data_IF_721863559540
#
_entry.id   IF_721863559540
#
_cell.length_a   1.000
_cell.length_b   1.000
_cell.length_c   1.000
_cell.angle_alpha   90.00
_cell.angle_beta   90.00
_cell.angle_gamma   90.00
#
_symmetry.space_group_name_H-M   'P 1'
#
loop_
_entity.id
_entity.type
_entity.pdbx_description
1 polymer ?
#
# COMPACT_ATOMS: atom_id res chain seq x y z
N UNK A 1 5.09 6.10 -8.64
CA UNK A 1 2.97 6.22 -9.00
C UNK A 1 2.68 7.65 -9.42
N UNK A 2 1.80 7.68 -9.92
CA UNK A 2 0.97 9.27 -10.48
C UNK A 2 -0.20 8.78 -9.67
N UNK A 3 -1.20 9.70 -8.78
CA UNK A 3 -2.38 9.70 -8.68
C UNK A 3 -3.14 10.59 -8.99
N UNK A 4 -2.98 11.68 -10.26
CA UNK A 4 -3.72 12.87 -10.08
C UNK A 4 -4.98 12.67 -10.79
N UNK A 5 -5.09 11.38 -11.78
CA UNK A 5 -5.98 11.19 -12.68
C UNK A 5 -7.37 10.81 -10.96
N UNK A 6 -7.01 9.41 -10.37
CA UNK A 6 -7.62 9.32 -9.43
C UNK A 6 -8.21 10.61 -8.64
N UNK A 7 -7.41 11.59 -8.04
CA UNK A 7 -8.09 12.74 -7.20
C UNK A 7 -8.86 13.58 -8.23
N UNK A 8 -8.34 13.54 -9.06
CA UNK A 8 -9.18 14.77 -10.34
C UNK A 8 -10.19 14.13 -10.66
N UNK A 9 -10.59 13.05 -10.72
CA UNK A 9 -11.98 12.21 -10.60
C UNK A 9 -13.23 13.18 -10.61
N UNK A 10 -13.04 13.27 -9.22
CA UNK A 10 -14.07 14.33 -8.12
C UNK A 10 -14.77 12.81 -7.46
N UNK A 11 -14.32 11.69 -7.38
CA UNK A 11 -14.99 10.51 -6.39
C UNK A 11 -14.99 10.34 -5.35
N UNK A 12 -13.54 10.87 -4.55
CA UNK A 12 -12.88 11.16 -3.25
C UNK A 12 -13.20 12.67 -2.89
N UNK A 13 -14.17 12.66 -2.57
CA UNK A 13 -14.71 14.23 -2.10
C UNK A 13 -14.15 14.40 -0.57
N UNK A 14 -13.91 13.24 0.08
CA UNK A 14 -12.94 13.61 1.32
C UNK A 14 -11.55 12.88 1.52
N UNK A 15 -10.95 12.77 0.60
CA UNK A 15 -10.03 11.88 0.42
C UNK A 15 -9.14 12.37 -0.63
N UNK A 16 -7.88 12.03 -0.10
CA UNK A 16 -6.39 12.40 -1.27
C UNK A 16 -5.84 11.29 -1.45
N UNK A 17 -5.36 11.11 -2.68
CA UNK A 17 -4.39 9.62 -2.89
C UNK A 17 -3.13 9.95 -2.97
N UNK A 18 -2.44 9.55 -2.60
CA UNK A 18 -0.60 10.16 -2.90
C UNK A 18 0.13 9.06 -2.68
N UNK A 19 0.85 9.42 -3.57
CA UNK A 19 2.16 8.13 -3.74
C UNK A 19 3.38 8.29 -2.45
N UNK A 20 3.85 7.45 -2.23
CA UNK A 20 4.68 7.57 -1.54
C UNK A 20 6.30 7.11 -1.48
N UNK A 21 7.19 7.41 -0.80
CA UNK A 21 8.49 7.18 -1.32
C UNK A 21 8.74 5.83 -1.59
N UNK A 22 9.73 5.23 -2.66
CA UNK A 22 10.13 3.90 -3.04
C UNK A 22 10.65 3.28 -1.78
N UNK A 23 11.20 3.85 -0.50
CA UNK A 23 12.46 3.20 0.16
C UNK A 23 11.67 3.23 1.67
N UNK A 24 11.24 2.69 2.66
CA UNK A 24 11.11 2.55 3.86
C UNK A 24 11.44 3.24 4.51
N UNK A 25 11.07 4.00 5.91
CA UNK A 25 12.30 4.76 6.47
C UNK A 25 12.82 3.91 7.35
N UNK A 26 14.59 4.65 6.91
CA UNK A 26 15.94 4.02 7.62
C UNK A 26 15.55 4.36 8.73
N UNK A 27 15.07 4.89 9.99
CA UNK A 27 14.41 4.83 11.41
C UNK A 27 13.29 3.87 11.90
N UNK A 28 12.42 3.27 10.48
CA UNK A 28 11.29 2.45 11.00
C UNK A 28 12.18 1.18 10.88
N UNK A 29 12.18 0.07 11.96
CA UNK A 29 12.68 -1.16 12.53
C UNK A 29 11.70 -2.09 11.76
N UNK A 30 10.45 -1.96 11.24
CA UNK A 30 9.58 -2.74 10.28
C UNK A 30 9.62 -3.11 8.78
N UNK A 31 10.79 -1.45 8.49
CA UNK A 31 11.07 -1.73 6.81
C UNK A 31 10.09 -1.73 6.35
N UNK A 32 8.65 -1.20 6.61
CA UNK A 32 7.24 -1.46 6.09
C UNK A 32 7.45 -0.32 4.86
N UNK A 33 7.18 -0.05 4.01
CA UNK A 33 6.48 0.83 2.81
C UNK A 33 5.54 0.13 1.99
N UNK A 34 4.49 1.26 1.60
CA UNK A 34 3.27 1.10 0.64
C UNK A 34 3.56 1.94 -0.66
N UNK A 35 3.17 1.62 -2.40
CA UNK A 35 3.58 2.03 -3.35
C UNK A 35 2.65 3.81 -3.40
N UNK A 36 1.40 3.45 -2.33
CA UNK A 36 0.60 4.79 -2.00
C UNK A 36 -0.49 4.85 -1.13
N UNK A 37 -1.15 6.02 -0.91
CA UNK A 37 -1.73 5.63 0.89
C UNK A 37 -3.10 6.51 0.15
N UNK A 38 -4.52 6.59 0.73
CA UNK A 38 -5.84 7.33 0.87
C UNK A 38 -5.40 7.92 1.83
N UNK A 39 -6.13 9.15 2.34
CA UNK A 39 -5.90 9.97 3.14
C UNK A 39 -7.22 10.77 3.76
N UNK A 40 -7.29 11.34 4.89
CA UNK A 40 -8.37 12.16 4.35
C UNK A 40 -7.49 13.54 4.20
N UNK A 41 -8.78 14.62 3.40
CA UNK A 41 -7.77 15.75 3.03
C UNK A 41 -7.59 16.82 3.59
N UNK A 42 -6.46 16.82 3.37
CA UNK A 42 -5.15 17.62 4.79
C UNK A 42 -4.74 16.68 5.49
N UNK A 43 -4.83 15.52 5.56
CA UNK A 43 -4.12 14.77 6.77
C UNK A 43 -2.74 13.71 5.77
N UNK A 44 -2.83 13.80 4.53
CA UNK A 44 -1.68 12.88 3.44
C UNK A 44 -0.35 13.68 4.06
N UNK A 45 0.58 13.27 4.25
CA UNK A 45 1.67 13.18 4.41
C UNK A 45 2.34 14.14 3.47
N UNK A 46 2.67 16.00 3.39
CA UNK A 46 3.39 16.37 2.88
C UNK A 46 5.09 16.88 2.56
N UNK A 47 5.50 16.08 3.57
CA UNK A 47 6.67 16.23 3.96
C UNK A 47 7.53 15.04 3.57
N UNK A 48 8.69 14.83 3.20
CA UNK A 48 9.40 13.25 2.17
C UNK A 48 8.86 12.35 1.69
N UNK A 49 6.76 12.36 1.33
CA UNK A 49 6.59 11.32 1.32
C UNK A 49 6.46 10.31 1.86
N UNK A 50 6.91 10.02 2.98
CA UNK A 50 7.04 8.75 3.56
C UNK A 50 5.10 8.43 3.55
N UNK A 51 4.81 7.34 3.92
CA UNK A 51 3.85 6.83 4.80
C UNK A 51 3.61 7.10 6.32
N UNK A 52 2.40 7.70 6.23
CA UNK A 52 1.92 8.03 7.54
C UNK A 52 1.13 7.20 8.09
N UNK A 53 1.27 6.09 8.47
CA UNK A 53 0.41 4.98 9.12
C UNK A 53 -0.57 5.34 10.44
N UNK A 54 -0.59 5.94 10.87
CA UNK A 54 -1.66 7.26 11.77
C UNK A 54 -3.06 7.73 11.15
N UNK A 55 -3.10 8.24 9.87
CA UNK A 55 -3.99 8.87 9.52
C UNK A 55 -4.48 7.89 8.12
N UNK A 56 -3.88 7.08 7.95
CA UNK A 56 -4.23 6.08 6.61
C UNK A 56 -5.71 5.46 6.28
N UNK A 57 -6.22 5.80 5.65
CA UNK A 57 -7.74 5.55 5.60
C UNK A 57 -7.38 3.79 4.60
N UNK A 58 -6.88 3.87 3.78
CA UNK A 58 -6.41 3.04 2.84
C UNK A 58 -4.97 2.45 2.24
N UNK A 59 -4.17 1.68 2.15
CA UNK A 59 -3.18 1.14 1.73
C UNK A 59 -3.05 0.66 0.22
N UNK A 60 -2.30 0.89 -0.39
CA UNK A 60 -1.98 0.82 -1.94
C UNK A 60 -0.42 0.64 -1.95
N UNK A 61 -0.42 -1.43 -2.27
CA UNK A 61 0.47 -1.95 -2.75
C UNK A 61 0.48 -1.86 -4.50
N UNK A 62 1.81 -1.91 -5.24
CA UNK A 62 1.48 -2.36 -6.41
C UNK A 62 2.33 -3.26 -6.91
N UNK A 63 1.90 -4.14 -7.69
CA UNK A 63 3.18 -5.34 -7.68
C UNK A 63 2.79 -5.10 -9.79
N UNK A 64 3.92 -5.75 -10.34
CA UNK A 64 4.11 -5.36 -11.57
C UNK A 64 4.52 -6.82 -12.44
N UNK A 65 4.76 -7.81 -11.75
CA UNK A 65 5.14 -8.42 -12.44
C UNK A 65 4.17 -9.91 -12.19
N UNK A 66 3.79 -11.14 -12.95
CA UNK A 66 3.03 -11.90 -12.80
C UNK A 66 3.49 -12.88 -11.59
N UNK A 67 4.41 -12.93 -11.01
CA UNK A 67 4.91 -13.99 -10.06
C UNK A 67 5.08 -12.99 -8.89
N UNK A 68 4.28 -11.86 -8.82
CA UNK A 68 4.24 -10.75 -7.68
C UNK A 68 2.66 -10.65 -6.91
N UNK A 69 1.72 -11.43 -8.07
CA UNK A 69 0.39 -11.20 -7.74
C UNK A 69 0.61 -12.30 -6.40
N UNK A 70 -0.22 -12.13 -5.05
CA UNK A 70 -0.65 -12.59 -4.04
C UNK A 70 -1.25 -14.18 -3.99
N UNK A 71 -2.33 -13.90 -5.10
CA UNK A 71 -3.06 -15.44 -5.02
C UNK A 71 -2.83 -16.50 -6.48
N UNK A 72 -3.57 -17.12 -6.54
CA UNK A 72 -3.10 -18.08 -6.98
C UNK A 72 -4.35 -19.04 -7.83
N UNK A 73 -4.48 -18.31 -9.19
CA UNK A 73 -5.81 -17.95 -10.01
C UNK A 73 -6.04 -19.85 -10.39
N UNK A 74 -5.14 -20.66 -10.46
CA UNK A 74 -5.55 -21.54 -10.66
C UNK A 74 -5.62 -22.67 -9.54
N UNK A 75 -6.05 -22.30 -8.46
CA UNK A 75 -6.55 -23.21 -6.93
C UNK A 75 -7.84 -22.84 -6.68
N UNK A 76 -8.76 -23.25 -6.16
CA UNK A 76 -9.98 -22.84 -5.86
C UNK A 76 -10.52 -21.52 -5.16
N UNK A 77 -9.57 -21.74 -3.66
CA UNK A 77 -9.46 -20.79 -2.75
C UNK A 77 -8.36 -19.73 -3.13
N UNK A 78 -7.89 -19.45 -4.39
CA UNK A 78 -6.73 -18.40 -4.15
C UNK A 78 -5.51 -18.28 -3.22
N UNK A 79 -5.10 -19.62 -2.80
CA UNK A 79 -3.91 -19.25 -1.97
C UNK A 79 -3.14 -19.65 -2.42
N UNK A 80 -1.77 -18.70 -2.48
CA UNK A 80 -0.36 -18.96 -2.78
C UNK A 80 0.21 -20.26 -2.70
N UNK A 81 0.94 -20.94 -3.52
CA UNK A 81 1.71 -22.51 -3.24
C UNK A 81 2.92 -21.56 -3.69
N UNK A 82 3.26 -20.75 -4.50
CA UNK A 82 4.79 -20.09 -4.60
C UNK A 82 5.24 -19.91 -3.85
N UNK A 83 6.92 -19.58 -3.37
CA UNK A 83 7.37 -19.00 -1.79
C UNK A 83 7.27 -17.32 -2.47
N UNK A 84 7.45 -16.85 -3.53
CA UNK A 84 7.11 -15.67 -3.70
C UNK A 84 5.88 -14.94 -4.10
N UNK A 85 4.92 -15.60 -4.04
CA UNK A 85 3.39 -15.10 -3.82
C UNK A 85 3.09 -15.37 -2.94
N UNK A 86 3.82 -16.10 -1.72
CA UNK A 86 3.41 -15.96 -0.02
C UNK A 86 4.09 -15.18 0.63
N UNK A 87 5.40 -14.70 -0.04
CA UNK A 87 6.24 -13.62 0.47
C UNK A 87 5.62 -12.18 0.59
N UNK A 88 5.15 -11.99 -0.84
CA UNK A 88 4.65 -10.94 -0.98
C UNK A 88 2.76 -10.99 -0.39
N UNK A 89 1.75 -12.14 -0.21
CA UNK A 89 0.79 -12.03 0.47
C UNK A 89 0.72 -11.57 2.12
N UNK A 90 2.24 -12.01 2.46
CA UNK A 90 2.80 -11.85 4.02
C UNK A 90 3.00 -10.40 4.29
N UNK A 91 3.75 -9.82 3.00
CA UNK A 91 3.92 -8.50 3.05
C UNK A 91 2.82 -7.50 2.90
N UNK A 92 1.49 -7.79 2.30
CA UNK A 92 0.25 -7.14 2.43
C UNK A 92 -0.23 -7.48 3.65
N UNK A 93 -0.47 -8.55 3.86
CA UNK A 93 -0.85 -8.93 5.34
C UNK A 93 -0.62 -7.91 6.39
N UNK A 94 0.80 -7.33 6.48
CA UNK A 94 1.66 -7.31 7.60
C UNK A 94 1.46 -5.88 7.62
N UNK A 95 0.72 -5.22 6.76
CA UNK A 95 0.22 -3.61 6.61
C UNK A 95 -0.61 -3.25 7.26
N UNK A 96 -1.98 -4.82 7.78
CA UNK A 96 -2.80 -4.36 8.34
C UNK A 96 -2.68 -4.52 9.81
N UNK A 97 -1.63 -4.97 10.64
CA UNK A 97 -1.15 -4.92 11.51
C UNK A 97 -0.55 -3.15 12.33
N UNK A 98 0.19 -2.82 11.48
CA UNK A 98 0.47 -0.97 11.61
C UNK A 98 -0.73 -0.09 12.22
N UNK A 99 -2.07 -0.46 11.36
CA UNK A 99 -2.75 0.41 11.50
C UNK A 99 -3.91 0.55 12.62
N UNK A 100 -3.06 -0.72 13.64
CA UNK A 100 -4.15 -0.50 15.19
C UNK A 100 -3.27 -0.74 16.01
N UNK A 101 -1.54 -0.28 16.44
CA UNK A 101 -0.61 0.25 17.37
C UNK A 101 -0.64 1.73 17.56
#
# INVERSE_FOLDING_TARGET
MQFDAINNAGILQKCTVVATEALPDASDKSGQKIDGGMYPTGSAPTASGRTDWSTIELSIECKVGDADDPFDDVIPNGHPFADKRRAVLGQILSYGVLVFE
#
